data_IF_199107458883
#
_entry.id   IF_199107458883
#
_cell.length_a   1.000
_cell.length_b   1.000
_cell.length_c   1.000
_cell.angle_alpha   90.00
_cell.angle_beta   90.00
_cell.angle_gamma   90.00
#
_symmetry.space_group_name_H-M   'P 1'
#
loop_
_entity.id
_entity.type
_entity.pdbx_description
1 polymer ?
#
# COMPACT_ATOMS: atom_id res chain seq x y z
N UNK A 1 -15.07 3.18 -33.14
CA UNK A 1 -14.84 3.86 -32.25
C UNK A 1 -14.43 3.35 -30.74
N UNK A 2 -13.08 4.02 -31.66
CA UNK A 2 -11.66 2.85 -30.84
C UNK A 2 -10.68 4.03 -30.18
N UNK A 3 -11.06 5.17 -29.73
CA UNK A 3 -10.44 6.63 -29.85
C UNK A 3 -9.95 7.15 -28.64
N UNK A 4 -10.01 5.62 -27.81
CA UNK A 4 -9.42 5.87 -26.15
C UNK A 4 -8.19 4.88 -26.08
N UNK A 5 -7.50 4.69 -26.92
CA UNK A 5 -6.22 3.67 -27.16
C UNK A 5 -5.23 3.94 -25.56
N UNK A 6 -5.10 2.89 -25.16
CA UNK A 6 -4.63 2.76 -23.54
C UNK A 6 -3.21 3.25 -23.77
N UNK A 7 -2.61 3.96 -24.98
CA UNK A 7 -1.55 4.91 -24.68
C UNK A 7 -2.08 6.14 -24.13
N UNK A 8 -3.74 6.41 -24.83
CA UNK A 8 -4.08 7.82 -24.12
C UNK A 8 -3.86 8.12 -22.54
N UNK A 9 -4.56 7.08 -21.76
CA UNK A 9 -4.61 7.06 -20.13
C UNK A 9 -2.72 6.77 -19.35
N UNK A 10 -2.07 6.30 -20.67
CA UNK A 10 -0.54 6.34 -20.37
C UNK A 10 -0.28 7.69 -20.22
N UNK A 11 -0.54 8.40 -21.31
CA UNK A 11 0.10 10.41 -21.08
C UNK A 11 -0.62 11.07 -19.99
N UNK A 12 -2.27 10.73 -19.99
CA UNK A 12 -2.77 11.38 -19.09
C UNK A 12 -2.29 11.35 -17.34
N UNK A 13 -1.89 9.80 -17.47
CA UNK A 13 -1.84 9.72 -16.40
C UNK A 13 -0.33 10.11 -15.61
N UNK A 14 0.66 10.55 -16.63
CA UNK A 14 2.28 11.15 -16.61
C UNK A 14 1.88 12.80 -16.29
N UNK A 15 0.67 13.32 -17.21
CA UNK A 15 0.33 14.73 -16.70
C UNK A 15 -0.07 14.85 -15.01
N UNK A 16 -0.61 14.24 -14.96
CA UNK A 16 -1.45 14.13 -13.00
C UNK A 16 -0.88 14.02 -12.63
N UNK A 17 0.49 13.11 -12.32
CA UNK A 17 1.47 12.76 -11.58
C UNK A 17 2.51 13.72 -11.30
N UNK A 18 2.54 14.95 -13.01
CA UNK A 18 3.20 16.01 -12.57
C UNK A 18 2.57 16.98 -12.31
N UNK A 19 1.44 17.18 -12.46
CA UNK A 19 0.27 18.26 -11.57
C UNK A 19 0.43 18.22 -10.45
N UNK A 20 0.38 17.12 -9.77
CA UNK A 20 -0.13 17.17 -8.71
C UNK A 20 1.08 16.78 -7.58
N UNK A 21 2.46 16.32 -8.45
CA UNK A 21 3.97 15.80 -7.59
C UNK A 21 3.86 14.63 -7.28
N UNK A 22 5.19 13.51 -7.31
CA UNK A 22 5.21 12.50 -6.89
C UNK A 22 4.96 12.75 -5.49
N UNK A 23 5.18 13.49 -4.60
CA UNK A 23 5.30 13.68 -3.21
C UNK A 23 3.98 13.58 -2.53
N UNK A 24 3.06 14.59 -3.35
CA UNK A 24 1.52 14.38 -2.92
C UNK A 24 0.66 12.92 -3.16
N UNK A 25 1.06 12.44 -4.08
CA UNK A 25 0.54 11.12 -4.71
C UNK A 25 1.32 9.47 -4.27
N UNK A 26 2.60 10.02 -3.28
CA UNK A 26 2.91 8.91 -2.82
C UNK A 26 1.92 8.88 -0.88
N UNK A 27 1.87 9.91 -0.70
CA UNK A 27 1.14 10.49 0.16
C UNK A 27 -0.02 9.50 0.64
N UNK A 28 -1.19 9.84 -0.72
CA UNK A 28 -2.38 9.55 -0.43
C UNK A 28 -2.20 7.98 -1.26
N UNK A 29 -1.54 8.14 -2.14
CA UNK A 29 -1.22 6.71 -2.64
C UNK A 29 -0.45 5.36 -1.71
N UNK A 30 -0.17 5.93 -0.60
CA UNK A 30 0.11 5.28 0.22
C UNK A 30 -0.81 4.54 1.47
N UNK A 31 -1.70 5.17 1.76
CA UNK A 31 -2.65 5.35 2.38
C UNK A 31 -4.12 4.67 1.85
N UNK A 32 -4.16 4.55 0.21
CA UNK A 32 -4.96 3.99 -0.42
C UNK A 32 -4.88 2.55 -1.41
N UNK A 33 -3.58 2.85 -1.17
CA UNK A 33 -2.75 1.61 -1.76
C UNK A 33 -2.96 1.07 -1.17
N UNK A 34 -2.38 0.93 0.39
CA UNK A 34 -2.87 -0.15 1.88
C UNK A 34 -4.10 -0.65 1.48
N UNK A 35 -4.81 -0.37 1.73
CA UNK A 35 -6.33 -0.58 1.57
C UNK A 35 -6.50 -1.53 0.60
N UNK A 36 -6.49 -1.48 -0.88
CA UNK A 36 -6.68 -2.20 -1.50
C UNK A 36 -5.69 -3.46 -1.88
N UNK A 37 -4.05 -2.91 -1.79
CA UNK A 37 -3.70 -4.41 -0.84
C UNK A 37 -4.36 -5.28 -0.04
N UNK A 38 -4.56 -4.96 0.99
CA UNK A 38 -5.40 -5.86 1.99
C UNK A 38 -6.83 -6.34 0.88
N UNK A 39 -7.36 -5.48 0.30
CA UNK A 39 -8.57 -5.96 -0.30
C UNK A 39 -8.03 -7.14 -1.25
N UNK A 40 -7.41 -6.80 -2.12
CA UNK A 40 -6.56 -7.96 -3.01
C UNK A 40 -6.46 -9.03 -2.71
N UNK A 41 -5.22 -9.20 -1.26
CA UNK A 41 -4.73 -10.63 -0.22
C UNK A 41 -6.02 -10.79 -0.05
N UNK A 42 -6.79 -10.57 0.45
CA UNK A 42 -8.66 -11.20 1.29
C UNK A 42 -9.20 -11.39 -0.10
N UNK A 43 -8.95 -11.38 -1.15
CA UNK A 43 -9.95 -11.70 -1.97
C UNK A 43 -9.44 -12.87 -3.27
N UNK A 44 -7.90 -13.02 -3.28
CA UNK A 44 -7.11 -14.20 -3.63
C UNK A 44 -7.06 -15.47 -2.68
N UNK A 45 -6.79 -14.95 -1.16
CA UNK A 45 -6.52 -15.56 -0.09
C UNK A 45 -7.81 -16.40 -0.40
N UNK A 46 -9.60 -16.16 0.06
CA UNK A 46 -10.50 -16.68 -0.56
C UNK A 46 -10.39 -17.55 -1.60
N UNK A 47 -9.46 -17.45 -2.61
CA UNK A 47 -9.46 -18.50 -3.70
C UNK A 47 -8.35 -19.20 -3.56
N UNK A 48 -7.42 -19.38 -2.70
CA UNK A 48 -6.41 -20.47 -2.02
C UNK A 48 -5.76 -20.57 -1.02
N UNK A 49 -6.40 -21.75 -0.10
CA UNK A 49 -5.94 -21.81 1.14
C UNK A 49 -5.27 -22.90 1.61
N UNK A 50 -4.23 -23.11 2.55
CA UNK A 50 -3.58 -21.95 3.40
C UNK A 50 -2.19 -21.99 3.28
N UNK A 51 -1.67 -21.23 3.11
CA UNK A 51 0.12 -21.15 3.53
C UNK A 51 0.35 -19.58 4.12
N UNK A 52 0.84 -19.73 5.27
CA UNK A 52 1.39 -18.59 6.31
C UNK A 52 2.32 -18.70 5.61
N UNK A 53 2.74 -16.94 4.82
CA UNK A 53 4.20 -16.25 5.08
C UNK A 53 4.02 -15.09 4.49
N UNK A 54 4.78 -14.05 6.19
CA UNK A 54 5.87 -12.93 5.80
C UNK A 54 5.63 -12.23 4.26
N UNK A 55 5.51 -10.44 4.38
CA UNK A 55 5.20 -9.62 3.61
C UNK A 55 5.51 -8.49 4.36
N UNK A 56 6.15 -8.09 5.07
CA UNK A 56 7.21 -7.22 5.63
C UNK A 56 6.69 -5.63 5.83
N UNK A 57 6.42 -5.31 7.34
CA UNK A 57 7.32 -4.24 8.27
C UNK A 57 6.94 -3.04 7.39
N UNK A 58 6.38 -1.77 7.67
CA UNK A 58 6.74 -0.70 7.55
C UNK A 58 5.68 0.04 8.57
N UNK A 59 6.18 0.57 10.03
CA UNK A 59 5.77 1.95 10.52
C UNK A 59 4.74 0.90 11.92
N UNK A 60 5.95 1.69 12.67
CA UNK A 60 5.63 1.29 14.66
C UNK A 60 6.50 -0.05 14.82
N UNK A 61 7.98 0.87 15.51
CA UNK A 61 8.80 0.38 16.13
C UNK A 61 7.73 0.22 17.98
N UNK A 62 7.17 -0.91 18.27
CA UNK A 62 6.74 -1.27 19.23
C UNK A 62 8.17 -1.79 20.51
N UNK A 63 8.83 -0.79 20.80
CA UNK A 63 9.69 -0.79 21.93
C UNK A 63 9.03 -0.85 23.38
N UNK A 64 8.33 -2.04 23.65
CA UNK A 64 7.81 -2.44 24.87
C UNK A 64 9.01 -2.97 25.35
N UNK A 65 9.42 -2.61 26.63
CA UNK A 65 10.40 -3.12 27.56
C UNK A 65 10.74 -2.10 28.26
N UNK A 66 10.64 -2.16 29.92
CA UNK A 66 11.06 -1.85 30.94
C UNK A 66 10.13 -1.27 31.85
N UNK A 67 9.51 -1.52 32.24
CA UNK A 67 8.43 -0.53 33.66
C UNK A 67 8.10 -2.30 34.69
N UNK A 68 9.09 -2.97 35.33
CA UNK A 68 9.51 -3.90 35.85
C UNK A 68 10.88 -4.49 36.67
N UNK A 69 11.39 -3.73 36.75
CA UNK A 69 13.08 -3.75 37.38
C UNK A 69 13.15 -2.79 38.23
N UNK A 70 12.32 -2.28 39.17
CA UNK A 70 13.50 -1.81 40.48
C UNK A 70 12.03 -1.69 41.68
N UNK A 71 11.77 -3.10 41.58
CA UNK A 71 11.71 -3.54 43.30
C UNK A 71 11.74 -4.88 43.91
N UNK A 72 13.25 -4.97 44.00
CA UNK A 72 13.87 -5.84 45.16
C UNK A 72 15.53 -5.12 45.44
#
# INVERSE_FOLDING_TARGET
>A
MGSFSIWHWLIVLLIVALVFGTKKLRNIGGDVGGAVKNFKEAVNEGKSSPALEHGNTAGGQTVEHDATQARH
#
